data_IF_915659447518
#
_entry.id   IF_915659447518
#
_cell.length_a   1.000
_cell.length_b   1.000
_cell.length_c   1.000
_cell.angle_alpha   90.00
_cell.angle_beta   90.00
_cell.angle_gamma   90.00
#
_symmetry.space_group_name_H-M   'P 1'
#
loop_
_entity.id
_entity.type
_entity.pdbx_description
1 polymer ?
#
# COMPACT_ATOMS: atom_id res chain seq x y z
N UNK A 1 -37.26 49.05 -76.09
CA UNK A 1 -37.27 50.09 -75.24
C UNK A 1 -39.57 50.30 -75.00
N UNK A 2 -39.66 49.08 -73.76
CA UNK A 2 -41.00 48.80 -73.27
C UNK A 2 -40.86 48.36 -71.75
N UNK A 3 -40.75 49.25 -70.80
CA UNK A 3 -42.27 49.76 -70.34
C UNK A 3 -43.26 48.76 -69.55
N UNK A 4 -42.87 49.28 -68.12
CA UNK A 4 -44.05 48.96 -67.41
C UNK A 4 -45.68 48.63 -67.26
N UNK A 5 -46.38 48.40 -66.33
CA UNK A 5 -47.50 47.58 -65.95
C UNK A 5 -47.59 46.34 -66.28
N UNK A 6 -48.82 45.56 -65.31
CA UNK A 6 -49.66 45.78 -64.35
C UNK A 6 -50.32 45.26 -63.41
N UNK A 7 -50.71 45.25 -62.19
CA UNK A 7 -52.28 44.91 -61.74
C UNK A 7 -52.35 43.61 -61.73
N UNK A 8 -52.98 42.71 -61.60
CA UNK A 8 -54.18 42.51 -60.62
C UNK A 8 -54.08 41.00 -59.95
N UNK A 9 -54.76 41.06 -58.90
CA UNK A 9 -55.97 40.06 -58.22
C UNK A 9 -56.07 38.52 -58.14
N UNK A 10 -56.70 38.00 -56.70
CA UNK A 10 -57.64 36.90 -56.56
C UNK A 10 -57.61 35.94 -56.72
N UNK A 11 -57.99 34.51 -55.70
CA UNK A 11 -58.32 33.49 -55.75
C UNK A 11 -57.32 32.26 -55.41
N UNK A 12 -57.23 31.35 -54.35
CA UNK A 12 -58.16 30.96 -53.98
C UNK A 12 -57.75 28.88 -53.83
N UNK A 13 -58.01 28.39 -53.03
CA UNK A 13 -57.53 26.63 -53.30
C UNK A 13 -56.87 26.29 -54.30
N UNK A 14 -56.29 25.25 -53.54
CA UNK A 14 -56.36 23.81 -53.34
C UNK A 14 -55.03 22.96 -52.85
N UNK A 15 -55.48 22.60 -51.19
CA UNK A 15 -55.10 21.67 -50.99
C UNK A 15 -54.34 19.78 -51.47
N UNK A 16 -52.72 20.14 -51.11
CA UNK A 16 -52.46 18.86 -51.51
C UNK A 16 -51.57 18.68 -49.89
N UNK A 17 -51.56 17.61 -49.53
CA UNK A 17 -51.43 17.31 -48.11
C UNK A 17 -49.99 16.90 -48.51
N UNK A 18 -48.82 17.29 -48.57
CA UNK A 18 -47.67 16.48 -48.84
C UNK A 18 -47.11 16.41 -47.74
N UNK A 19 -47.05 15.07 -47.09
CA UNK A 19 -47.19 14.10 -45.93
C UNK A 19 -45.32 14.44 -45.49
N UNK A 20 -44.52 15.75 -44.66
CA UNK A 20 -43.56 15.75 -44.24
C UNK A 20 -42.89 14.75 -43.22
N UNK A 21 -42.95 13.09 -43.57
CA UNK A 21 -42.65 12.46 -42.51
C UNK A 21 -41.32 12.73 -42.19
N UNK A 22 -41.13 13.90 -40.84
CA UNK A 22 -40.23 13.97 -40.24
C UNK A 22 -39.80 12.88 -39.07
N UNK A 23 -39.11 12.17 -39.07
CA UNK A 23 -38.70 10.98 -38.05
C UNK A 23 -38.61 11.32 -37.21
N UNK A 24 -39.44 11.55 -35.96
CA UNK A 24 -39.39 11.93 -34.40
C UNK A 24 -37.98 10.63 -34.08
N UNK A 25 -37.21 10.79 -33.37
CA UNK A 25 -36.46 9.93 -33.08
C UNK A 25 -37.13 9.22 -31.76
N UNK A 26 -37.40 8.19 -31.96
CA UNK A 26 -38.14 7.42 -30.47
C UNK A 26 -37.73 7.80 -29.21
N UNK A 27 -38.79 8.67 -28.44
CA UNK A 27 -38.62 8.69 -26.88
C UNK A 27 -38.02 7.70 -25.75
N UNK A 28 -37.73 6.79 -26.60
CA UNK A 28 -37.30 5.62 -25.65
C UNK A 28 -35.85 5.78 -24.86
N UNK A 29 -34.89 6.07 -26.13
CA UNK A 29 -33.48 6.35 -25.89
C UNK A 29 -33.79 7.67 -24.65
N UNK A 30 -34.06 8.60 -24.43
CA UNK A 30 -33.88 9.78 -23.61
C UNK A 30 -34.44 9.96 -22.51
N UNK A 31 -34.86 8.61 -21.52
CA UNK A 31 -35.45 8.39 -20.00
C UNK A 31 -33.87 7.64 -19.86
N UNK A 32 -32.70 6.60 -20.10
CA UNK A 32 -31.57 6.54 -19.64
C UNK A 32 -30.43 7.32 -19.31
N UNK A 33 -30.96 8.86 -18.96
CA UNK A 33 -29.84 9.21 -17.75
C UNK A 33 -30.77 9.17 -16.39
N UNK A 34 -30.74 7.66 -16.40
CA UNK A 34 -31.03 7.72 -14.94
C UNK A 34 -29.56 8.31 -14.85
N UNK A 35 -29.50 8.49 -13.92
CA UNK A 35 -28.62 9.13 -13.14
C UNK A 35 -27.60 8.23 -12.62
N UNK A 36 -26.54 7.91 -12.67
CA UNK A 36 -25.50 7.44 -12.27
C UNK A 36 -25.45 7.28 -10.50
N UNK A 37 -26.76 7.17 -10.18
CA UNK A 37 -26.41 6.71 -8.61
C UNK A 37 -26.08 5.78 -8.38
N UNK A 38 -25.24 5.48 -8.57
CA UNK A 38 -23.98 4.52 -7.58
C UNK A 38 -24.00 5.13 -6.53
N UNK A 39 -25.16 4.43 -5.83
CA UNK A 39 -25.36 5.03 -4.15
C UNK A 39 -24.12 4.63 -3.56
N UNK A 40 -23.42 5.98 -3.27
CA UNK A 40 -22.22 5.81 -2.28
C UNK A 40 -22.85 5.04 -0.95
N UNK A 41 -23.28 4.58 -0.58
CA UNK A 41 -23.85 3.94 0.35
C UNK A 41 -22.39 4.09 1.29
N UNK A 42 -22.58 4.96 2.25
CA UNK A 42 -21.18 4.65 3.02
C UNK A 42 -20.95 6.24 3.09
N UNK A 43 -20.81 7.46 2.67
CA UNK A 43 -20.74 8.85 2.38
C UNK A 43 -21.90 9.21 3.37
N UNK A 44 -21.35 10.02 4.90
CA UNK A 44 -22.43 11.03 5.28
C UNK A 44 -23.25 11.49 4.99
N UNK A 45 -24.65 12.16 4.73
CA UNK A 45 -25.32 13.36 4.31
C UNK A 45 -24.34 14.58 4.87
N UNK A 46 -24.61 15.81 4.35
CA UNK A 46 -23.96 16.74 4.55
C UNK A 46 -24.71 16.68 6.43
N UNK A 47 -24.23 17.84 7.02
CA UNK A 47 -25.20 18.02 8.64
C UNK A 47 -26.47 18.93 8.60
N UNK A 48 -26.15 19.87 7.35
CA UNK A 48 -27.65 20.74 7.01
C UNK A 48 -29.07 19.46 6.43
N UNK A 49 -28.62 18.98 5.37
CA UNK A 49 -29.18 17.76 5.26
C UNK A 49 -30.08 16.79 5.93
N UNK A 50 -28.86 16.10 7.21
CA UNK A 50 -28.55 15.45 8.01
C UNK A 50 -30.34 15.71 9.44
N UNK A 51 -29.95 17.29 9.02
CA UNK A 51 -30.73 17.88 10.40
C UNK A 51 -32.35 18.28 10.12
N UNK A 52 -32.30 18.44 8.78
CA UNK A 52 -33.51 18.94 8.18
C UNK A 52 -34.09 17.72 7.18
N UNK A 53 -33.23 16.27 7.31
CA UNK A 53 -34.16 15.01 6.56
C UNK A 53 -34.38 14.98 5.26
N UNK A 54 -33.23 16.28 4.43
CA UNK A 54 -33.45 16.39 3.06
C UNK A 54 -32.79 15.34 2.23
N UNK A 55 -32.54 15.30 0.70
CA UNK A 55 -31.98 14.42 0.04
C UNK A 55 -30.69 15.50 -0.37
N UNK A 56 -29.69 14.51 0.03
CA UNK A 56 -28.01 14.99 -0.40
C UNK A 56 -27.55 14.16 -0.73
N UNK A 57 -27.13 14.99 -2.03
CA UNK A 57 -26.47 13.86 -2.93
C UNK A 57 -24.68 13.98 -2.96
N UNK A 58 -24.40 14.07 -1.58
CA UNK A 58 -23.08 14.09 -0.76
C UNK A 58 -21.98 14.58 -1.59
N UNK A 59 -21.99 15.89 -2.68
CA UNK A 59 -21.07 16.17 -3.14
C UNK A 59 -20.47 16.98 -2.31
N UNK A 60 -18.92 17.43 -2.06
CA UNK A 60 -17.79 18.03 -1.70
C UNK A 60 -17.70 19.31 -2.62
N UNK A 61 -17.24 20.76 -2.09
CA UNK A 61 -17.52 21.06 -1.21
C UNK A 61 -18.89 20.75 -0.68
N UNK A 62 -19.83 21.47 -1.19
CA UNK A 62 -20.95 21.86 -1.17
C UNK A 62 -21.98 20.92 -1.85
N UNK A 63 -23.27 20.26 -1.14
CA UNK A 63 -24.06 19.20 -1.88
C UNK A 63 -25.33 20.61 -2.70
N UNK A 64 -25.56 19.46 -3.93
CA UNK A 64 -25.93 20.36 -4.96
C UNK A 64 -27.63 20.99 -3.77
N UNK A 65 -28.11 20.27 -3.03
CA UNK A 65 -29.27 20.36 -1.93
C UNK A 65 -28.84 21.89 -1.22
N UNK A 66 -27.99 22.12 -0.61
CA UNK A 66 -27.25 23.03 0.05
C UNK A 66 -27.02 24.47 -1.13
N UNK A 67 -26.52 24.05 -2.33
CA UNK A 67 -26.16 24.84 -3.15
C UNK A 67 -27.32 26.06 -3.28
N UNK A 68 -28.19 25.94 -3.86
CA UNK A 68 -29.11 26.07 -4.15
C UNK A 68 -29.92 27.02 -2.38
N UNK A 69 -29.44 26.90 -1.77
CA UNK A 69 -30.14 26.86 0.28
C UNK A 69 -29.10 28.52 0.56
N UNK A 70 -29.26 30.01 0.12
CA UNK A 70 -28.63 31.10 0.00
C UNK A 70 -28.29 31.25 1.50
N UNK A 71 -26.94 31.11 1.92
CA UNK A 71 -26.45 31.52 3.11
C UNK A 71 -26.54 29.87 4.38
N UNK A 72 -26.78 28.92 3.99
CA UNK A 72 -26.89 28.07 4.60
C UNK A 72 -24.96 27.10 4.38
N UNK A 73 -24.33 27.09 5.79
CA UNK A 73 -23.21 26.00 5.37
C UNK A 73 -23.30 24.29 4.94
N UNK A 74 -22.95 24.04 4.00
CA UNK A 74 -22.59 22.43 4.06
C UNK A 74 -21.84 21.84 4.67
N UNK A 75 -21.83 21.69 5.77
CA UNK A 75 -20.59 20.95 6.36
C UNK A 75 -21.03 19.27 6.35
N UNK A 76 -20.02 18.67 6.38
CA UNK A 76 -19.81 17.25 6.73
C UNK A 76 -18.76 16.87 7.76
N UNK A 77 -19.64 17.32 8.98
CA UNK A 77 -19.20 16.76 10.43
C UNK A 77 -18.81 14.92 10.12
N UNK A 78 -17.26 14.91 10.52
CA UNK A 78 -17.41 13.27 10.08
C UNK A 78 -18.08 12.70 11.31
N UNK A 79 -18.62 11.59 11.08
CA UNK A 79 -19.52 10.89 12.50
C UNK A 79 -18.21 10.30 12.90
N UNK A 80 -18.69 10.35 14.56
CA UNK A 80 -18.16 8.94 15.42
C UNK A 80 -17.61 8.25 14.83
N UNK A 81 -16.64 7.11 14.48
CA UNK A 81 -16.57 5.93 13.30
C UNK A 81 -17.54 5.25 13.28
N UNK A 82 -17.78 4.69 12.61
CA UNK A 82 -19.01 3.36 11.78
C UNK A 82 -18.57 2.18 13.06
N UNK A 83 -17.31 2.29 13.58
CA UNK A 83 -16.80 1.40 14.35
C UNK A 83 -18.00 0.90 15.76
N UNK A 84 -18.81 1.18 15.97
CA UNK A 84 -19.81 1.17 16.98
C UNK A 84 -21.20 0.14 16.25
N UNK A 85 -20.87 -0.32 15.30
CA UNK A 85 -21.61 -1.17 14.27
C UNK A 85 -21.35 -2.36 14.51
N UNK A 86 -20.17 -2.72 14.95
CA UNK A 86 -19.31 -4.40 15.28
C UNK A 86 -19.29 -4.40 16.92
N UNK A 87 -19.62 -3.28 17.82
CA UNK A 87 -19.30 -3.36 18.81
C UNK A 87 -20.52 -3.86 19.72
N UNK A 88 -20.27 -4.93 20.45
CA UNK A 88 -21.64 -5.09 21.32
C UNK A 88 -22.17 -4.64 22.29
N UNK A 89 -23.54 -4.29 22.75
CA UNK A 89 -24.28 -3.76 23.84
C UNK A 89 -23.22 -3.78 24.90
N UNK A 90 -22.94 -2.83 25.78
CA UNK A 90 -22.05 -3.36 27.07
C UNK A 90 -23.06 -4.12 27.91
N UNK A 91 -22.24 -5.35 29.47
CA UNK A 91 -23.12 -6.12 29.86
C UNK A 91 -24.36 -5.70 30.83
N UNK A 92 -23.64 -4.40 30.91
CA UNK A 92 -25.39 -3.23 31.81
C UNK A 92 -25.93 -3.13 31.02
N UNK A 93 -25.84 -2.78 29.81
CA UNK A 93 -27.41 -2.26 29.24
C UNK A 93 -27.85 -3.55 28.01
N UNK A 94 -27.56 -4.80 28.06
CA UNK A 94 -27.27 -5.97 27.81
C UNK A 94 -28.13 -6.78 29.30
N UNK A 95 -28.01 -6.58 30.07
CA UNK A 95 -28.64 -7.57 31.10
C UNK A 95 -30.01 -6.19 31.50
N UNK A 96 -30.05 -5.04 31.73
CA UNK A 96 -31.13 -4.26 31.62
C UNK A 96 -31.69 -4.06 30.37
N UNK A 97 -31.36 -4.34 29.61
CA UNK A 97 -32.15 -4.14 27.98
C UNK A 97 -32.14 -2.63 27.51
N UNK A 98 -31.37 -2.24 28.12
CA UNK A 98 -31.31 -0.33 27.83
C UNK A 98 -30.56 -0.29 25.85
N UNK A 99 -30.80 0.78 25.59
CA UNK A 99 -30.01 1.00 23.94
C UNK A 99 -28.55 1.78 24.34
N UNK A 100 -27.99 0.71 24.68
CA UNK A 100 -26.08 0.82 24.60
C UNK A 100 -25.93 1.88 23.23
N UNK A 101 -25.16 3.31 23.46
CA UNK A 101 -24.77 3.86 22.10
C UNK A 101 -22.76 3.31 22.13
N UNK A 102 -22.88 2.53 22.63
CA UNK A 102 -21.43 1.95 22.82
C UNK A 102 -20.00 2.70 22.49
N UNK A 103 -20.51 4.11 23.80
CA UNK A 103 -19.08 4.53 23.62
C UNK A 103 -17.77 4.03 24.61
N UNK A 104 -16.73 3.91 24.40
CA UNK A 104 -15.77 3.77 24.80
C UNK A 104 -14.73 4.61 25.81
N UNK A 105 -14.38 4.34 26.73
CA UNK A 105 -14.39 3.34 27.70
C UNK A 105 -15.97 2.99 28.46
N UNK A 106 -16.51 3.59 28.45
CA UNK A 106 -18.00 3.87 29.40
C UNK A 106 -19.03 4.61 28.32
N UNK A 107 -20.43 3.77 27.97
CA UNK A 107 -21.37 4.07 27.39
C UNK A 107 -22.05 5.33 28.21
N UNK A 108 -22.79 5.89 27.55
CA UNK A 108 -23.47 7.80 28.30
C UNK A 108 -24.47 7.25 29.04
N UNK A 109 -24.85 6.00 29.01
CA UNK A 109 -25.97 5.30 30.35
C UNK A 109 -25.68 4.75 31.41
N UNK A 110 -24.13 4.67 31.57
CA UNK A 110 -23.01 3.93 32.46
C UNK A 110 -22.17 4.99 33.20
N UNK A 111 -22.16 6.31 32.20
CA UNK A 111 -21.72 7.41 32.91
C UNK A 111 -22.52 8.47 33.56
N UNK A 112 -23.81 8.58 33.83
CA UNK A 112 -25.00 8.26 34.60
C UNK A 112 -25.02 7.88 35.83
N UNK A 113 -24.26 6.43 35.89
CA UNK A 113 -24.38 5.96 37.33
C UNK A 113 -22.90 5.66 38.15
N UNK A 114 -22.63 6.61 38.77
CA UNK A 114 -20.92 6.30 39.06
C UNK A 114 -20.58 5.06 39.83
N UNK A 115 -21.42 3.95 40.35
CA UNK A 115 -21.50 2.65 40.55
C UNK A 115 -21.78 1.48 39.86
N UNK A 116 -21.61 1.58 38.10
CA UNK A 116 -22.05 1.29 37.22
C UNK A 116 -20.87 0.81 36.54
N UNK A 117 -20.00 -0.63 36.44
CA UNK A 117 -18.72 -1.10 35.56
C UNK A 117 -19.59 -1.02 34.51
N UNK A 118 -18.76 -1.35 32.95
CA UNK A 118 -19.20 -0.43 31.65
C UNK A 118 -18.54 -1.79 31.06
N UNK A 119 -18.36 -2.87 31.24
CA UNK A 119 -17.78 -4.16 30.46
C UNK A 119 -18.53 -4.30 29.09
N UNK A 120 -17.95 -4.27 27.94
CA UNK A 120 -18.01 -4.99 26.69
C UNK A 120 -17.64 -6.40 26.51
N UNK A 121 -18.02 -7.58 26.52
CA UNK A 121 -18.09 -8.67 26.78
C UNK A 121 -18.05 -9.25 24.87
N UNK A 122 -16.94 -9.82 24.85
CA UNK A 122 -17.44 -10.29 23.37
C UNK A 122 -18.46 -11.54 23.03
N UNK A 123 -19.62 -11.31 22.33
CA UNK A 123 -20.86 -12.43 22.08
C UNK A 123 -19.92 -13.94 21.86
N UNK A 124 -19.75 -14.80 22.64
CA UNK A 124 -19.40 -16.13 22.33
C UNK A 124 -20.47 -16.83 21.44
N UNK A 125 -20.79 -17.22 19.82
CA UNK A 125 -21.58 -17.64 19.31
C UNK A 125 -21.23 -19.23 19.59
N UNK A 126 -22.15 -19.32 20.31
CA UNK A 126 -22.24 -20.59 20.69
C UNK A 126 -22.56 -21.65 19.22
N UNK A 127 -21.32 -22.28 18.50
CA UNK A 127 -21.63 -23.29 17.26
C UNK A 127 -22.93 -24.31 17.93
N UNK A 128 -24.08 -23.79 17.63
CA UNK A 128 -24.62 -25.19 17.52
C UNK A 128 -24.36 -26.08 16.45
N UNK A 129 -23.58 -27.07 16.87
CA UNK A 129 -23.42 -28.17 15.96
C UNK A 129 -25.04 -28.95 15.72
N UNK A 130 -25.50 -28.83 15.12
CA UNK A 130 -26.59 -29.17 14.68
C UNK A 130 -26.70 -30.73 13.92
N UNK A 131 -26.61 -31.63 15.02
CA UNK A 131 -26.92 -33.29 14.84
C UNK A 131 -27.38 -34.09 15.56
N UNK A 132 -28.53 -34.16 15.26
CA UNK A 132 -30.10 -34.87 15.84
C UNK A 132 -30.50 -35.93 15.00
N UNK A 133 -30.22 -37.03 14.84
CA UNK A 133 -31.27 -38.55 14.68
C UNK A 133 -30.80 -39.35 14.72
N UNK A 134 -30.55 -40.55 15.03
CA UNK A 134 -31.46 -40.99 15.77
C UNK A 134 -31.13 -42.27 16.62
N UNK A 135 -31.70 -42.83 17.95
CA UNK A 135 -31.89 -43.87 18.21
C UNK A 135 -31.86 -43.99 19.89
N UNK A 136 -32.98 -43.64 20.79
CA UNK A 136 -33.87 -44.92 21.22
C UNK A 136 -32.83 -46.13 21.60
N UNK A 137 -33.06 -47.00 22.81
CA UNK A 137 -33.97 -46.61 23.66
C UNK A 137 -33.26 -47.97 24.78
N UNK A 138 -33.96 -47.61 26.03
CA UNK A 138 -33.83 -49.24 27.14
C UNK A 138 -33.61 -48.47 28.54
N UNK A 139 -34.92 -48.09 29.29
CA UNK A 139 -34.74 -48.84 30.87
C UNK A 139 -33.74 -48.68 31.94
N UNK A 140 -34.79 -47.87 33.22
CA UNK A 140 -34.97 -48.48 34.32
C UNK A 140 -33.86 -49.02 35.15
N UNK A 141 -33.56 -48.58 36.11
CA UNK A 141 -33.42 -48.80 37.60
C UNK A 141 -32.43 -48.68 38.18
N UNK A 142 -32.87 -47.49 39.34
CA UNK A 142 -33.22 -47.33 40.73
C UNK A 142 -32.01 -48.20 41.32
N UNK A 143 -31.06 -48.07 42.39
CA UNK A 143 -30.45 -47.65 43.50
C UNK A 143 -30.11 -46.89 44.34
N UNK A 144 -30.28 -47.04 45.52
CA UNK A 144 -29.81 -45.54 46.29
C UNK A 144 -28.51 -46.10 47.53
N UNK A 145 -28.26 -45.27 47.92
CA UNK A 145 -26.80 -45.62 49.13
C UNK A 145 -26.04 -45.45 49.05
N UNK A 146 -24.86 -44.36 49.42
CA UNK A 146 -24.31 -44.27 50.64
C UNK A 146 -22.96 -44.88 50.63
N UNK A 147 -21.80 -44.88 51.03
CA UNK A 147 -20.97 -44.67 52.07
C UNK A 147 -19.31 -44.35 51.49
N UNK A 148 -18.94 -43.57 52.08
CA UNK A 148 -17.80 -43.06 52.48
C UNK A 148 -17.15 -44.40 53.45
N UNK A 149 -15.80 -44.61 53.90
CA UNK A 149 -14.74 -43.93 53.68
C UNK A 149 -13.46 -44.56 53.68
N UNK A 150 -12.52 -44.18 53.45
CA UNK A 150 -10.97 -44.36 54.02
C UNK A 150 -10.19 -44.81 52.82
N UNK A 151 -8.86 -44.59 52.43
CA UNK A 151 -7.57 -44.36 53.14
C UNK A 151 -6.30 -43.60 51.88
N UNK A 152 -5.99 -42.75 53.04
CA UNK A 152 -3.89 -42.34 52.67
C UNK A 152 -3.68 -43.15 51.25
N UNK A 153 -2.97 -42.00 50.55
CA UNK A 153 -1.41 -41.24 51.27
C UNK A 153 -0.49 -40.55 49.79
N UNK A 154 0.32 -39.76 50.35
CA UNK A 154 1.46 -39.96 49.12
C UNK A 154 1.50 -38.64 48.21
N UNK A 155 2.33 -37.60 48.36
CA UNK A 155 2.94 -36.46 48.13
C UNK A 155 2.64 -36.62 46.22
N UNK A 156 2.84 -35.52 45.47
CA UNK A 156 3.69 -34.98 44.57
C UNK A 156 3.40 -33.01 44.25
N UNK A 157 3.84 -32.38 44.43
CA UNK A 157 4.37 -31.00 44.16
C UNK A 157 4.18 -30.96 42.34
N UNK A 158 3.38 -30.00 41.79
CA UNK A 158 3.69 -29.55 40.98
C UNK A 158 2.25 -28.35 40.15
N UNK A 159 3.11 -27.20 40.55
CA UNK A 159 2.37 -26.04 40.46
C UNK A 159 2.54 -25.57 38.36
N UNK A 160 1.00 -25.95 38.17
CA UNK A 160 1.51 -25.13 36.62
C UNK A 160 0.36 -24.48 36.16
N UNK A 161 0.34 -22.80 36.71
CA UNK A 161 -0.30 -22.14 36.36
C UNK A 161 -0.30 -21.04 35.05
N UNK A 162 -1.61 -21.79 34.54
CA UNK A 162 -2.18 -21.63 33.58
C UNK A 162 -2.50 -20.26 33.00
N UNK A 163 -0.91 -18.69 32.89
CA UNK A 163 -1.50 -17.64 32.34
C UNK A 163 -1.34 -18.01 30.86
N UNK A 164 -2.42 -17.78 30.26
CA UNK A 164 -2.39 -17.24 28.61
C UNK A 164 -2.78 -15.75 28.64
N UNK A 165 -1.34 -15.19 28.68
CA UNK A 165 -1.68 -13.55 28.29
C UNK A 165 -2.58 -13.44 26.85
N UNK A 166 -3.80 -13.48 26.60
CA UNK A 166 -4.12 -12.72 25.34
C UNK A 166 -3.72 -11.00 25.38
N UNK A 167 -2.91 -11.00 24.52
CA UNK A 167 -2.69 -9.93 23.70
C UNK A 167 -3.88 -9.56 22.83
N UNK A 168 -4.57 -8.94 22.83
CA UNK A 168 -5.74 -8.56 22.23
C UNK A 168 -5.01 -7.31 21.07
N UNK A 169 -4.96 -7.41 19.73
CA UNK A 169 -5.02 -6.05 18.43
C UNK A 169 -4.67 -7.12 17.41
N UNK A 170 -6.45 -6.89 16.48
CA UNK A 170 -6.60 -6.93 15.11
C UNK A 170 -6.08 -7.67 14.15
N UNK A 171 -6.93 -8.64 13.88
CA UNK A 171 -6.76 -9.71 12.80
C UNK A 171 -8.04 -9.97 12.21
N UNK A 172 -8.32 -8.63 10.88
CA UNK A 172 -9.49 -9.22 10.20
C UNK A 172 -8.51 -9.13 9.11
N UNK A 173 -8.69 -10.57 8.50
CA UNK A 173 -8.44 -10.64 7.19
C UNK A 173 -8.94 -12.05 6.94
N UNK A 174 -9.85 -11.98 5.79
CA UNK A 174 -10.87 -12.80 5.21
C UNK A 174 -9.74 -14.00 4.51
N UNK A 175 -9.87 -15.38 4.66
CA UNK A 175 -9.42 -16.41 4.70
C UNK A 175 -10.19 -16.68 3.22
N UNK A 176 -10.15 -16.55 2.00
CA UNK A 176 -10.68 -16.70 1.06
C UNK A 176 -10.19 -18.21 0.23
N UNK A 177 -10.17 -19.44 0.97
CA UNK A 177 -10.18 -20.79 0.54
C UNK A 177 -11.50 -20.76 -0.40
N UNK A 178 -10.79 -21.09 -2.09
CA UNK A 178 -11.27 -21.20 -2.87
C UNK A 178 -9.67 -21.98 -4.25
N UNK A 179 -10.39 -22.93 -3.94
CA UNK A 179 -9.62 -24.38 -5.42
C UNK A 179 -9.92 -23.41 -6.73
N UNK A 180 -9.16 -23.48 -7.66
CA UNK A 180 -9.44 -23.37 -8.68
C UNK A 180 -9.41 -24.49 -9.85
N UNK A 181 -9.95 -25.19 -10.20
CA UNK A 181 -10.07 -26.26 -11.25
C UNK A 181 -9.22 -26.81 -12.11
N UNK A 182 -8.47 -27.12 -12.51
CA UNK A 182 -8.62 -27.68 -13.69
C UNK A 182 -9.14 -28.48 -14.48
N UNK A 183 -9.14 -28.11 -16.05
CA UNK A 183 -9.38 -28.45 -17.07
C UNK A 183 -8.73 -30.01 -17.67
N UNK A 184 -9.20 -30.78 -18.43
CA UNK A 184 -8.68 -32.17 -18.41
C UNK A 184 -7.81 -31.88 -19.65
N UNK A 185 -6.71 -33.36 -19.10
CA UNK A 185 -6.54 -34.10 -20.34
C UNK A 185 -7.04 -35.06 -20.94
N UNK A 186 -7.19 -34.54 -22.41
CA UNK A 186 -7.25 -36.35 -23.18
C UNK A 186 -6.11 -36.61 -24.17
N UNK A 187 -5.71 -37.65 -24.09
CA UNK A 187 -4.49 -37.93 -24.73
C UNK A 187 -5.18 -38.71 -26.15
N UNK A 188 -4.04 -38.84 -27.48
CA UNK A 188 -4.62 -39.10 -28.53
C UNK A 188 -2.46 -39.35 -28.86
N UNK A 189 -1.51 -40.41 -28.98
CA UNK A 189 -1.17 -41.46 -29.69
C UNK A 189 -0.35 -41.42 -30.88
N UNK A 190 0.57 -41.63 -30.75
CA UNK A 190 1.48 -41.99 -31.52
C UNK A 190 2.30 -41.46 -32.95
N UNK A 191 3.42 -41.17 -33.07
CA UNK A 191 4.30 -40.92 -34.45
C UNK A 191 5.64 -40.27 -34.02
N UNK A 192 6.68 -41.71 -33.88
CA UNK A 192 8.12 -40.90 -34.22
C UNK A 192 8.26 -41.45 -35.73
N UNK A 193 8.95 -40.87 -36.74
CA UNK A 193 10.62 -40.44 -36.43
C UNK A 193 10.71 -39.78 -37.81
N UNK A 194 11.54 -38.82 -36.93
CA UNK A 194 12.88 -38.44 -38.10
C UNK A 194 13.03 -36.99 -38.86
N UNK A 195 14.15 -36.96 -39.01
CA UNK A 195 14.64 -35.77 -39.62
C UNK A 195 13.85 -35.07 -40.84
N UNK A 196 13.92 -33.96 -41.24
CA UNK A 196 14.72 -32.79 -41.73
C UNK A 196 14.20 -31.49 -41.85
N UNK A 197 15.43 -30.88 -41.59
CA UNK A 197 15.64 -28.89 -42.82
C UNK A 197 14.48 -28.15 -41.69
N UNK A 198 14.37 -27.39 -41.02
CA UNK A 198 13.89 -25.86 -41.29
C UNK A 198 13.79 -24.98 -42.73
N UNK A 199 12.37 -24.74 -43.43
CA UNK A 199 12.33 -23.48 -44.39
C UNK A 199 12.41 -22.16 -43.75
N UNK A 200 12.88 -21.44 -44.07
CA UNK A 200 13.13 -19.91 -44.35
C UNK A 200 11.75 -19.14 -43.58
N UNK A 201 12.19 -17.73 -42.87
CA UNK A 201 11.60 -16.45 -43.04
C UNK A 201 11.94 -15.55 -41.88
N UNK A 202 12.99 -15.12 -42.14
CA UNK A 202 13.20 -13.52 -42.94
C UNK A 202 12.85 -12.25 -41.84
N UNK A 203 13.67 -12.38 -40.60
CA UNK A 203 13.69 -10.69 -40.63
C UNK A 203 14.99 -10.42 -39.92
N UNK A 204 15.83 -9.45 -40.92
CA UNK A 204 16.90 -8.14 -40.18
C UNK A 204 18.28 -8.78 -39.51
N UNK A 205 19.37 -9.20 -40.61
CA UNK A 205 20.61 -9.29 -39.87
C UNK A 205 21.38 -7.78 -39.93
N UNK A 206 22.06 -7.11 -39.29
CA UNK A 206 22.83 -6.41 -39.79
C UNK A 206 24.26 -6.74 -38.46
N UNK A 207 25.06 -7.70 -39.32
CA UNK A 207 26.67 -7.86 -38.67
C UNK A 207 27.35 -7.30 -39.50
N UNK A 208 28.50 -6.77 -38.63
CA UNK A 208 29.65 -6.05 -39.15
C UNK A 208 30.52 -7.09 -39.22
N UNK A 209 30.87 -7.45 -40.62
CA UNK A 209 31.75 -8.41 -40.71
C UNK A 209 33.78 -8.26 -40.07
N UNK A 210 34.20 -8.73 -39.58
CA UNK A 210 35.59 -8.94 -38.94
C UNK A 210 36.55 -8.99 -40.25
N UNK A 211 37.31 -8.03 -40.46
CA UNK A 211 38.54 -7.98 -41.04
C UNK A 211 39.82 -7.43 -40.39
N UNK A 212 40.52 -8.56 -40.17
CA UNK A 212 41.90 -7.86 -40.24
C UNK A 212 42.49 -7.19 -40.97
N UNK A 213 42.92 -5.67 -40.48
CA UNK A 213 44.20 -5.29 -41.43
C UNK A 213 44.81 -4.76 -40.11
N UNK A 214 46.21 -4.38 -40.69
CA UNK A 214 47.18 -3.91 -40.04
C UNK A 214 47.25 -2.72 -39.14
N UNK A 215 48.37 -2.75 -38.40
CA UNK A 215 48.80 -1.53 -37.60
C UNK A 215 49.24 -0.13 -37.86
N UNK A 216 48.69 0.70 -38.60
CA UNK A 216 48.83 1.95 -38.73
C UNK A 216 48.35 2.92 -37.75
N UNK A 217 48.82 3.64 -36.64
CA UNK A 217 49.06 4.68 -35.52
C UNK A 217 48.84 5.88 -36.40
N UNK A 218 47.42 6.28 -36.33
CA UNK A 218 46.99 7.61 -36.59
C UNK A 218 46.23 7.94 -35.28
N UNK A 219 47.55 9.31 -35.19
CA UNK A 219 47.03 9.89 -34.24
C UNK A 219 46.00 10.80 -34.35
N UNK A 220 45.17 10.52 -33.15
CA UNK A 220 43.89 10.92 -32.79
C UNK A 220 44.01 12.88 -32.35
N UNK A 221 43.66 13.53 -33.06
CA UNK A 221 43.85 14.55 -32.67
C UNK A 221 43.35 15.12 -31.51
N UNK A 222 44.14 15.07 -30.33
CA UNK A 222 43.29 15.36 -29.11
C UNK A 222 43.11 16.94 -28.83
N UNK A 223 41.90 16.67 -28.86
CA UNK A 223 41.46 18.82 -28.31
C UNK A 223 41.39 18.05 -27.25
N UNK A 224 42.49 18.68 -26.77
CA UNK A 224 42.31 19.30 -25.16
C UNK A 224 41.58 20.49 -24.86
N UNK A 225 39.84 19.94 -24.76
CA UNK A 225 39.05 20.86 -24.49
C UNK A 225 39.70 21.55 -23.01
N UNK A 226 39.49 22.82 -22.96
CA UNK A 226 39.83 23.84 -21.42
C UNK A 226 38.74 23.31 -20.61
N UNK A 227 39.88 22.75 -19.57
CA UNK A 227 38.93 22.34 -18.19
C UNK A 227 38.02 23.46 -17.72
N UNK A 228 36.90 23.50 -18.07
CA UNK A 228 35.88 25.08 -17.93
C UNK A 228 34.60 25.19 -18.73
N UNK A 229 34.42 23.96 -19.20
CA UNK A 229 32.92 23.40 -19.71
C UNK A 229 32.98 22.46 -20.20
N UNK A 230 32.75 21.56 -19.62
CA UNK A 230 31.83 20.31 -19.50
C UNK A 230 30.66 20.37 -19.82
N UNK A 231 30.51 19.62 -21.21
CA UNK A 231 29.03 19.75 -21.28
C UNK A 231 28.34 18.52 -20.42
N UNK A 232 27.58 18.96 -19.57
CA UNK A 232 26.68 18.45 -18.88
C UNK A 232 25.66 17.77 -19.45
N UNK A 233 25.59 16.68 -19.94
CA UNK A 233 25.03 15.62 -20.09
C UNK A 233 24.02 14.94 -19.06
N UNK A 234 23.28 16.08 -18.92
CA UNK A 234 22.32 15.89 -17.73
C UNK A 234 21.26 14.86 -18.22
N UNK A 235 21.93 13.70 -17.31
CA UNK A 235 20.92 12.76 -17.43
C UNK A 235 19.55 12.43 -17.37
N UNK A 236 19.41 12.22 -18.17
CA UNK A 236 17.46 12.57 -19.00
C UNK A 236 16.95 11.18 -17.62
N UNK A 237 17.91 10.16 -17.12
CA UNK A 237 17.09 9.42 -15.72
C UNK A 237 17.57 9.78 -14.43
N UNK A 238 16.93 9.41 -13.50
CA UNK A 238 17.35 9.30 -12.32
C UNK A 238 18.75 8.33 -11.89
N UNK A 239 19.74 9.05 -11.34
CA UNK A 239 21.12 8.23 -11.21
C UNK A 239 20.72 7.77 -9.93
N UNK A 240 21.37 6.55 -9.81
CA UNK A 240 21.16 5.86 -7.82
C UNK A 240 22.51 5.99 -7.35
N UNK A 241 22.39 6.71 -5.98
CA UNK A 241 23.27 7.24 -5.15
C UNK A 241 24.47 5.85 -5.64
N UNK A 242 25.63 5.94 -5.44
CA UNK A 242 26.25 4.47 -4.99
C UNK A 242 27.65 4.99 -4.55
N UNK A 243 28.55 4.27 -3.51
CA UNK A 243 29.72 4.34 -2.79
C UNK A 243 30.13 3.08 -2.51
N UNK A 244 31.41 2.26 -2.71
CA UNK A 244 32.25 1.46 -2.63
C UNK A 244 31.91 1.19 -1.72
N UNK A 245 31.88 1.74 -0.10
CA UNK A 245 31.75 1.04 1.38
C UNK A 245 30.43 0.40 1.27
N UNK A 246 29.21 0.87 0.61
CA UNK A 246 27.86 0.46 0.87
C UNK A 246 27.28 -0.51 -0.26
N UNK A 247 26.49 -1.38 0.44
CA UNK A 247 26.04 -2.46 -0.63
C UNK A 247 25.10 -1.57 -1.12
N UNK A 248 24.76 -1.88 -2.75
CA UNK A 248 23.91 -1.14 -3.82
C UNK A 248 22.45 -1.26 -3.57
N UNK A 249 21.65 -0.67 -3.55
CA UNK A 249 19.79 -1.38 -4.13
C UNK A 249 19.37 -2.81 -4.37
N UNK A 250 18.35 -3.17 -4.41
CA UNK A 250 18.53 -3.63 -4.53
C UNK A 250 18.56 -3.76 -6.49
N UNK A 251 18.14 -4.69 -7.30
CA UNK A 251 18.89 -4.50 -8.94
C UNK A 251 17.48 -4.77 -9.10
N UNK A 252 16.30 -5.26 -8.98
CA UNK A 252 15.11 -4.47 -9.41
C UNK A 252 14.57 -3.58 -8.65
N UNK A 253 15.30 -2.86 -7.83
CA UNK A 253 14.83 -1.30 -7.71
C UNK A 253 15.91 -0.54 -9.49
N UNK A 254 17.42 -0.67 -8.82
CA UNK A 254 18.05 0.05 -9.98
C UNK A 254 17.70 -0.01 -11.49
N UNK A 255 17.17 -1.01 -11.59
CA UNK A 255 16.35 -1.18 -13.38
C UNK A 255 15.50 -0.29 -13.13
N UNK A 256 14.30 -0.07 -12.39
CA UNK A 256 13.25 0.85 -12.54
C UNK A 256 14.11 1.95 -12.38
N UNK A 257 14.87 2.39 -11.85
CA UNK A 257 15.20 3.59 -11.62
C UNK A 257 15.53 4.41 -12.99
N UNK A 258 16.55 3.83 -13.78
CA UNK A 258 17.09 3.72 -14.96
C UNK A 258 15.76 4.05 -15.82
N UNK A 259 14.44 4.09 -15.94
CA UNK A 259 13.71 4.39 -16.65
C UNK A 259 12.78 5.50 -15.56
N UNK A 260 12.97 6.06 -14.74
CA UNK A 260 12.25 7.18 -13.97
C UNK A 260 13.20 8.27 -14.92
N UNK A 261 12.17 8.94 -15.39
CA UNK A 261 12.75 10.56 -15.98
C UNK A 261 13.50 11.37 -14.69
N UNK A 262 14.24 11.80 -14.60
CA UNK A 262 14.46 13.26 -13.69
C UNK A 262 13.93 14.35 -13.34
N UNK A 263 13.83 14.20 -14.52
CA UNK A 263 12.46 15.84 -14.84
C UNK A 263 10.97 15.64 -14.17
N UNK A 264 10.78 14.63 -14.08
CA UNK A 264 9.27 14.37 -13.52
C UNK A 264 9.35 13.68 -11.87
N UNK A 265 10.67 14.07 -11.01
CA UNK A 265 11.15 13.40 -9.94
C UNK A 265 11.16 14.72 -9.17
N UNK A 266 11.43 15.14 -7.92
CA UNK A 266 11.48 16.64 -7.10
C UNK A 266 13.17 16.30 -7.60
N UNK A 267 14.03 17.86 -7.37
CA UNK A 267 14.80 18.20 -7.20
C UNK A 267 15.79 17.28 -5.92
N UNK A 268 16.86 16.32 -6.30
CA UNK A 268 17.45 15.57 -5.13
C UNK A 268 18.34 16.95 -4.21
N UNK A 269 18.62 17.41 -4.67
CA UNK A 269 19.32 18.60 -3.17
C UNK A 269 18.53 19.21 -2.81
N UNK A 270 17.27 19.75 -3.28
CA UNK A 270 16.07 20.10 -2.54
C UNK A 270 14.99 19.58 -1.47
N UNK A 271 15.19 17.97 -2.05
CA UNK A 271 14.75 16.90 -1.55
C UNK A 271 15.71 16.87 0.37
N UNK A 272 17.12 16.80 0.08
CA UNK A 272 18.01 16.32 0.41
C UNK A 272 18.14 17.36 2.17
N UNK A 273 17.81 18.91 1.52
CA UNK A 273 17.74 20.06 2.75
C UNK A 273 16.80 20.04 3.47
N UNK A 274 15.05 19.64 2.60
CA UNK A 274 14.02 19.79 3.00
C UNK A 274 14.33 18.14 4.36
N UNK A 275 15.11 17.27 3.86
CA UNK A 275 15.12 16.16 4.95
C UNK A 275 15.92 16.37 5.63
N UNK A 276 16.63 17.29 5.92
CA UNK A 276 17.90 17.32 6.47
C UNK A 276 17.16 18.71 8.03
N UNK A 277 16.32 19.24 7.02
CA UNK A 277 15.42 20.21 8.26
C UNK A 277 14.42 19.65 9.15
N UNK A 278 13.68 18.61 8.39
CA UNK A 278 13.03 17.62 9.04
C UNK A 278 13.77 16.99 9.99
N UNK A 279 14.52 16.32 9.71
CA UNK A 279 15.78 16.18 10.83
C UNK A 279 15.85 16.38 12.05
N UNK A 280 16.22 17.82 11.73
CA UNK A 280 16.79 18.91 12.12
C UNK A 280 15.53 19.47 13.72
N UNK A 281 14.80 19.04 13.45
CA UNK A 281 13.52 19.47 14.03
C UNK A 281 12.57 18.43 14.91
N UNK A 282 13.48 17.11 14.43
CA UNK A 282 13.14 16.11 15.45
C UNK A 282 13.50 16.11 16.85
N UNK A 283 13.15 15.25 17.79
CA UNK A 283 14.07 15.06 19.27
C UNK A 283 15.07 14.63 18.74
N UNK A 284 15.69 14.91 19.89
CA UNK A 284 17.37 14.22 19.67
C UNK A 284 17.28 12.77 19.60
N UNK A 285 16.71 11.87 20.80
CA UNK A 285 15.31 11.24 20.69
C UNK A 285 15.52 10.27 19.05
N UNK A 286 14.19 10.91 18.28
CA UNK A 286 13.95 10.48 17.20
C UNK A 286 15.29 10.23 15.76
N UNK A 287 16.04 11.65 16.50
CA UNK A 287 17.15 11.80 15.27
C UNK A 287 17.80 10.74 14.69
N UNK A 288 18.69 10.03 15.87
CA UNK A 288 19.69 9.48 15.59
C UNK A 288 19.44 8.03 14.80
N UNK A 289 18.05 7.74 15.03
CA UNK A 289 17.14 6.23 14.44
C UNK A 289 16.89 6.57 13.18
N UNK A 290 15.98 7.70 12.89
CA UNK A 290 14.80 7.91 11.71
C UNK A 290 15.44 7.69 10.52
N UNK A 291 16.78 8.24 10.32
CA UNK A 291 17.76 8.50 8.94
C UNK A 291 18.81 8.76 9.43
N UNK A 292 19.48 6.79 9.53
CA UNK A 292 21.14 6.98 9.12
C UNK A 292 22.16 7.84 8.61
N UNK A 293 22.80 8.91 8.92
CA UNK A 293 24.02 9.06 8.05
C UNK A 293 24.70 8.05 7.71
N UNK A 294 25.54 8.32 6.39
CA UNK A 294 26.49 7.36 5.94
C UNK A 294 27.62 6.40 7.28
N UNK A 295 28.58 7.74 8.09
CA UNK A 295 28.66 7.57 9.01
C UNK A 295 28.75 6.89 10.53
N UNK A 296 27.32 7.14 10.75
CA UNK A 296 26.63 6.22 11.49
C UNK A 296 26.30 4.92 11.33
N UNK A 297 25.58 4.74 9.69
CA UNK A 297 25.52 3.75 9.17
C UNK A 297 26.47 2.69 8.94
N UNK A 298 27.63 3.25 8.57
CA UNK A 298 28.81 2.33 8.80
C UNK A 298 29.25 1.89 10.00
N UNK A 299 29.26 2.85 10.47
CA UNK A 299 29.89 2.54 12.42
C UNK A 299 29.21 1.35 12.30
N UNK A 300 27.68 1.68 12.40
CA UNK A 300 26.97 -0.04 12.79
C UNK A 300 26.82 -1.39 12.31
N UNK A 301 26.91 -1.15 11.14
CA UNK A 301 27.69 -2.05 10.43
C UNK A 301 28.91 -2.63 10.50
N UNK A 302 29.94 -2.19 10.98
CA UNK A 302 31.30 -2.77 11.07
C UNK A 302 31.50 -2.89 12.40
N UNK A 303 30.45 -2.44 13.45
CA UNK A 303 30.42 -3.16 14.75
C UNK A 303 29.18 -4.52 15.30
N UNK A 304 28.09 -4.64 14.32
CA UNK A 304 27.40 -5.73 14.12
C UNK A 304 28.48 -6.99 13.41
N UNK A 305 29.33 -6.51 12.16
CA UNK A 305 30.53 -7.54 11.32
C UNK A 305 31.24 -7.97 12.98
N UNK A 306 31.74 -6.93 13.47
CA UNK A 306 32.72 -7.67 14.56
C UNK A 306 32.05 -7.94 16.04
N UNK A 307 30.94 -7.82 15.99
CA UNK A 307 29.89 -8.61 16.96
C UNK A 307 30.36 -7.90 18.10
N UNK A 308 30.66 -6.49 17.98
CA UNK A 308 31.33 -5.50 19.51
C UNK A 308 30.60 -4.19 19.01
N UNK A 309 29.47 -3.93 19.62
CA UNK A 309 28.67 -2.53 19.93
C UNK A 309 29.38 -1.86 21.11
N UNK A 310 30.23 -2.01 21.37
CA UNK A 310 30.81 -0.92 22.61
C UNK A 310 31.40 0.53 22.13
N UNK A 311 31.87 0.51 21.00
CA UNK A 311 31.83 1.68 20.13
C UNK A 311 30.98 3.14 20.14
N UNK A 312 29.58 1.74 20.20
CA UNK A 312 28.40 2.73 19.99
C UNK A 312 27.82 3.38 20.76
N UNK A 313 27.24 4.68 20.32
CA UNK A 313 26.57 4.97 21.55
C UNK A 313 24.85 4.19 22.09
N UNK A 314 25.25 4.01 23.47
CA UNK A 314 23.93 3.26 24.61
C UNK A 314 22.79 3.26 23.86
N UNK A 315 22.55 4.35 23.68
CA UNK A 315 21.07 4.16 22.77
C UNK A 315 20.97 4.19 21.58
N UNK A 316 21.88 3.68 20.93
CA UNK A 316 21.77 3.06 19.43
C UNK A 316 22.29 1.65 19.75
N UNK A 317 23.18 0.94 20.52
CA UNK A 317 23.05 -0.34 21.04
C UNK A 317 21.58 -1.07 21.28
N UNK A 318 20.98 0.07 22.23
CA UNK A 318 19.51 -0.39 23.04
C UNK A 318 18.63 -0.47 21.56
N UNK A 319 18.74 0.24 20.63
CA UNK A 319 17.75 0.36 19.60
C UNK A 319 18.27 -0.42 18.26
N UNK A 320 19.76 -1.23 18.35
CA UNK A 320 20.13 -2.15 17.79
C UNK A 320 19.36 -3.52 18.63
N UNK A 321 19.14 -3.70 19.32
CA UNK A 321 18.64 -5.03 20.15
C UNK A 321 17.48 -4.88 19.83
N UNK A 322 16.68 -4.11 20.18
CA UNK A 322 15.33 -3.57 20.03
C UNK A 322 14.66 -3.99 19.50
N UNK A 323 15.57 -3.69 18.05
CA UNK A 323 14.76 -3.94 16.83
C UNK A 323 15.61 -5.55 15.80
N UNK A 324 16.45 -6.22 16.92
CA UNK A 324 17.53 -7.36 16.10
C UNK A 324 18.00 -6.96 15.00
N UNK A 325 18.31 -5.97 15.05
CA UNK A 325 19.30 -5.40 13.44
C UNK A 325 20.62 -6.13 13.66
N UNK A 326 20.98 -6.82 12.17
CA UNK A 326 21.65 -7.83 11.74
C UNK A 326 22.76 -6.81 10.27
N UNK A 327 24.14 -7.32 9.70
CA UNK A 327 24.81 -6.97 9.04
C UNK A 327 24.00 -8.16 8.08
N UNK A 328 23.42 -7.50 6.91
CA UNK A 328 23.69 -8.47 6.17
C UNK A 328 24.64 -8.57 4.65
N UNK A 329 25.73 -8.16 4.58
CA UNK A 329 26.86 -8.37 3.92
C UNK A 329 28.32 -8.42 4.65
N UNK A 330 29.05 -8.95 4.31
CA UNK A 330 30.51 -8.72 4.91
C UNK A 330 31.40 -8.54 3.81
N UNK A 331 31.08 -7.75 2.96
CA UNK A 331 31.96 -7.21 2.13
C UNK A 331 31.55 -5.64 1.90
N UNK A 332 30.25 -5.30 1.96
CA UNK A 332 30.09 -3.76 2.47
C UNK A 332 29.24 -3.73 3.23
N UNK A 333 28.73 -2.53 3.61
CA UNK A 333 27.93 -1.90 4.69
C UNK A 333 26.28 -2.60 4.42
N UNK A 334 25.59 -2.83 5.50
CA UNK A 334 24.01 -3.51 4.78
C UNK A 334 23.93 -3.77 5.86
N UNK A 335 22.61 -3.05 6.53
CA UNK A 335 21.86 -3.21 7.55
C UNK A 335 20.63 -4.19 7.24
N UNK A 336 19.86 -4.74 8.27
CA UNK A 336 18.78 -5.85 7.66
C UNK A 336 18.24 -5.68 9.14
N UNK A 337 17.09 -5.58 9.40
CA UNK A 337 15.81 -5.70 9.84
C UNK A 337 15.01 -6.87 9.91
N UNK A 338 14.67 -8.08 10.78
CA UNK A 338 14.00 -9.25 10.53
C UNK A 338 13.00 -8.64 10.47
N UNK A 339 11.95 -10.04 9.41
CA UNK A 339 10.15 -9.21 9.53
C UNK A 339 9.78 -10.11 10.81
N UNK A 340 8.29 -9.63 11.04
CA UNK A 340 7.66 -10.24 12.06
C UNK A 340 7.78 -11.58 12.22
N UNK A 341 7.74 -12.20 10.94
CA UNK A 341 7.41 -13.55 10.41
C UNK A 341 8.92 -14.76 10.96
N UNK A 342 9.80 -14.03 11.00
CA UNK A 342 10.93 -14.02 11.35
C UNK A 342 11.85 -13.83 12.72
N UNK A 343 11.10 -12.93 13.20
CA UNK A 343 10.90 -12.61 14.89
C UNK A 343 10.60 -13.73 15.94
N UNK A 344 10.18 -14.52 15.64
CA UNK A 344 9.07 -16.14 16.52
C UNK A 344 10.22 -17.52 15.66
N UNK A 345 10.96 -17.77 14.82
CA UNK A 345 11.58 -18.24 14.28
C UNK A 345 12.97 -18.63 15.41
N UNK A 346 13.52 -19.69 15.06
CA UNK A 346 14.42 -20.43 15.93
C UNK A 346 15.67 -19.71 15.58
N UNK A 347 16.77 -19.20 16.39
CA UNK A 347 18.13 -18.61 16.30
C UNK A 347 18.84 -19.40 14.73
N UNK A 348 18.77 -20.44 15.01
CA UNK A 348 19.37 -21.55 13.93
C UNK A 348 18.85 -21.23 12.24
N UNK A 349 17.61 -21.07 12.41
CA UNK A 349 17.06 -20.40 11.18
C UNK A 349 17.51 -19.32 10.90
N UNK A 350 17.27 -18.60 11.81
CA UNK A 350 17.49 -17.13 11.29
C UNK A 350 18.54 -17.01 10.96
N UNK A 351 20.11 -17.85 11.51
CA UNK A 351 21.34 -17.17 11.24
C UNK A 351 21.66 -18.34 9.83
N UNK A 352 20.80 -19.29 9.50
CA UNK A 352 21.08 -20.24 8.33
C UNK A 352 20.37 -19.03 6.90
N UNK A 353 19.40 -18.29 7.45
CA UNK A 353 18.58 -17.08 6.34
C UNK A 353 19.88 -15.88 5.95
N UNK A 354 20.06 -15.68 7.07
CA UNK A 354 20.85 -14.68 7.30
C UNK A 354 22.41 -14.97 6.54
N UNK A 355 22.72 -15.88 7.01
CA UNK A 355 24.23 -16.27 5.91
C UNK A 355 23.94 -16.68 4.29
N UNK A 356 22.49 -17.07 3.91
CA UNK A 356 22.40 -17.16 2.52
C UNK A 356 22.22 -15.93 2.03
N UNK A 357 21.86 -15.40 2.99
CA UNK A 357 21.53 -13.47 2.45
C UNK A 357 22.54 -13.16 1.91
N UNK A 358 23.91 -13.03 2.84
CA UNK A 358 24.81 -12.72 2.89
C UNK A 358 25.37 -13.24 1.80
N UNK A 359 25.46 -14.05 1.72
CA UNK A 359 26.09 -14.95 0.53
C UNK A 359 25.35 -14.70 -0.93
N UNK A 360 24.94 -14.75 -0.81
CA UNK A 360 23.52 -13.95 -2.16
C UNK A 360 24.18 -11.99 -2.87
N UNK A 361 23.99 -11.73 -1.31
CA UNK A 361 24.51 -10.18 -1.70
C UNK A 361 25.73 -9.96 -1.98
N UNK A 362 26.98 -10.70 -1.25
CA UNK A 362 28.21 -9.88 -1.66
C UNK A 362 29.02 -11.15 -2.74
N UNK A 363 27.93 -11.91 -3.30
CA UNK A 363 28.36 -12.72 -4.95
C UNK A 363 29.39 -13.98 -4.39
N UNK A 364 29.42 -14.70 -3.20
CA UNK A 364 30.36 -15.67 -2.50
C UNK A 364 29.41 -16.99 -3.48
N UNK A 365 29.54 -17.37 -4.48
CA UNK A 365 28.82 -18.50 -5.11
C UNK A 365 29.58 -19.54 -3.94
N UNK A 366 28.31 -20.31 -3.43
CA UNK A 366 28.82 -21.45 -2.40
C UNK A 366 28.89 -22.21 -3.84
N UNK A 367 29.63 -23.10 -3.75
CA UNK A 367 30.05 -24.23 -4.39
C UNK A 367 29.02 -25.03 -4.22
N UNK A 368 27.83 -25.55 -5.36
CA UNK A 368 27.29 -27.10 -6.03
C UNK A 368 26.28 -27.45 -4.83
N UNK A 369 25.64 -26.62 -3.83
CA UNK A 369 24.98 -27.14 -3.37
C UNK A 369 23.14 -26.88 -3.71
N UNK A 370 23.06 -27.70 -4.92
CA UNK A 370 21.71 -27.81 -5.75
C UNK A 370 20.80 -27.44 -4.67
N UNK A 371 20.16 -26.96 -3.65
CA UNK A 371 19.20 -27.02 -2.89
C UNK A 371 18.94 -25.91 -2.23
N UNK A 372 19.53 -24.50 -2.58
CA UNK A 372 18.98 -23.10 -2.33
C UNK A 372 17.60 -23.16 -3.58
N UNK A 373 16.72 -23.30 -3.28
CA UNK A 373 15.52 -23.24 -4.10
C UNK A 373 15.25 -22.09 -3.63
N UNK A 374 14.27 -20.96 -4.50
CA UNK A 374 14.72 -19.94 -4.63
C UNK A 374 13.99 -18.95 -3.21
N UNK A 375 14.69 -18.70 -2.48
CA UNK A 375 14.40 -17.93 -0.86
C UNK A 375 13.74 -17.08 -1.34
N UNK A 376 12.73 -16.35 -1.11
CA UNK A 376 12.29 -15.03 -0.59
C UNK A 376 12.64 -14.48 0.13
N UNK A 377 14.37 -14.06 0.60
CA UNK A 377 14.28 -13.18 1.34
C UNK A 377 13.91 -11.90 1.36
N UNK A 378 13.15 -11.54 0.75
CA UNK A 378 12.11 -10.33 1.38
C UNK A 378 10.79 -10.41 2.15
N UNK A 379 10.71 -11.52 2.43
CA UNK A 379 9.58 -12.19 3.57
C UNK A 379 10.76 -12.45 4.63
N UNK A 380 11.98 -12.20 4.78
CA UNK A 380 12.67 -12.83 5.98
C UNK A 380 13.10 -11.54 6.53
N UNK A 381 13.73 -10.45 5.40
CA UNK A 381 14.43 -9.49 6.05
C UNK A 381 13.64 -8.17 5.68
N UNK A 382 14.09 -7.42 5.95
CA UNK A 382 13.96 -5.60 5.34
C UNK A 382 15.42 -4.85 5.60
N UNK A 383 15.69 -4.36 4.15
CA UNK A 383 16.34 -3.33 3.97
C UNK A 383 16.83 -2.14 5.10
N UNK A 384 17.25 -1.55 5.51
CA UNK A 384 17.58 -0.72 6.66
C UNK A 384 18.45 0.19 5.54
N UNK A 385 17.76 1.73 5.12
CA UNK A 385 18.66 2.57 4.16
C UNK A 385 19.60 3.30 4.64
N UNK A 386 20.83 3.63 4.24
CA UNK A 386 21.88 4.60 4.51
C UNK A 386 20.79 5.90 3.66
N UNK A 387 21.60 6.96 4.29
CA UNK A 387 20.07 8.37 4.31
C UNK A 387 20.25 9.29 2.91
N UNK A 388 21.27 8.97 2.05
CA UNK A 388 21.85 9.02 0.58
C UNK A 388 20.64 8.39 -0.12
N UNK A 389 20.45 6.72 0.13
CA UNK A 389 19.40 6.20 -0.63
C UNK A 389 17.55 6.34 -0.66
N UNK A 390 17.67 7.57 0.51
CA UNK A 390 16.38 7.74 0.96
C UNK A 390 15.62 8.34 -0.93
N UNK A 391 16.17 9.17 -1.15
CA UNK A 391 15.75 10.10 -2.22
C UNK A 391 15.36 8.91 -3.38
N UNK A 392 16.40 8.00 -3.77
CA UNK A 392 16.13 7.18 -4.78
C UNK A 392 15.23 5.70 -4.49
N UNK A 393 14.88 5.28 -3.48
CA UNK A 393 13.87 4.68 -3.04
C UNK A 393 12.80 5.23 -2.91
N UNK A 394 12.24 6.76 -2.82
CA UNK A 394 11.40 7.47 -2.88
C UNK A 394 10.90 7.71 -4.65
N UNK A 395 11.93 7.83 -4.78
CA UNK A 395 11.77 8.26 -6.45
C UNK A 395 11.08 6.98 -7.11
N UNK A 396 11.79 5.96 -6.48
CA UNK A 396 10.89 4.08 -7.40
C UNK A 396 9.81 3.94 -6.85
N UNK A 397 9.27 4.29 -5.45
CA UNK A 397 8.01 4.15 -5.21
C UNK A 397 7.19 5.18 -5.38
N UNK A 398 7.99 6.53 -5.77
CA UNK A 398 6.53 7.53 -6.39
C UNK A 398 6.52 7.36 -7.69
N UNK A 399 7.43 6.63 -8.55
CA UNK A 399 7.86 6.70 -10.05
C UNK A 399 6.28 6.60 -11.30
N UNK A 400 5.23 6.19 -10.34
CA UNK A 400 3.76 6.42 -11.24
C UNK A 400 2.65 7.34 -10.20
N UNK A 401 3.61 8.17 -9.47
CA UNK A 401 2.88 9.83 -9.14
C UNK A 401 1.51 9.41 -8.03
N UNK A 402 1.67 8.12 -7.69
CA UNK A 402 0.57 7.20 -6.46
C UNK A 402 0.39 8.20 -4.96
N UNK A 403 -0.42 8.62 -4.40
CA UNK A 403 -0.06 8.58 -2.96
C UNK A 403 0.29 7.75 -2.35
N UNK A 404 0.83 8.66 -1.06
CA UNK A 404 1.68 7.93 0.13
C UNK A 404 1.40 6.36 0.44
N UNK A 405 0.04 5.96 0.46
CA UNK A 405 -0.35 4.61 0.97
C UNK A 405 0.32 3.26 0.05
N UNK A 406 -0.03 4.19 -1.26
CA UNK A 406 0.63 3.15 -2.66
C UNK A 406 2.31 3.36 -2.23
N UNK A 407 3.22 4.48 -1.96
CA UNK A 407 4.36 4.27 -1.89
C UNK A 407 4.59 3.37 -0.78
N UNK A 408 4.39 3.48 0.59
CA UNK A 408 4.45 2.71 1.54
C UNK A 408 4.42 1.12 1.47
N UNK A 409 2.91 1.00 0.28
CA UNK A 409 2.52 -0.36 -0.12
C UNK A 409 3.79 -0.79 -0.73
N UNK A 410 4.59 0.00 -1.67
CA UNK A 410 5.50 -0.66 -2.84
C UNK A 410 6.80 -0.96 -2.04
N UNK A 411 7.18 0.43 -1.28
CA UNK A 411 8.35 0.11 -0.38
C UNK A 411 8.56 -1.19 0.72
N UNK A 412 7.27 -1.53 1.00
CA UNK A 412 7.13 -2.75 1.70
C UNK A 412 7.51 -3.78 0.89
N UNK A 413 6.98 -4.13 -0.21
CA UNK A 413 7.20 -4.93 -1.04
C UNK A 413 8.30 -5.09 -1.66
N UNK A 414 9.28 -4.04 -1.74
CA UNK A 414 10.90 -4.20 -1.91
C UNK A 414 11.58 -4.51 -0.88
N UNK A 415 10.76 -4.60 0.62
CA UNK A 415 11.65 -5.35 1.72
C UNK A 415 12.56 -4.30 2.14
N UNK A 416 12.27 -3.11 1.78
CA UNK A 416 12.39 -1.38 2.31
C UNK A 416 11.79 -1.13 4.05
N UNK A 417 12.80 -0.74 4.98
CA UNK A 417 12.46 -0.64 6.46
C UNK A 417 12.50 1.06 6.60
N UNK A 418 12.04 1.58 7.23
CA UNK A 418 12.16 3.24 8.08
C UNK A 418 12.12 4.13 7.34
N UNK A 419 11.61 3.69 5.66
CA UNK A 419 10.88 4.80 6.23
C UNK A 419 9.69 5.34 6.00
N UNK A 420 9.39 6.79 7.03
CA UNK A 420 8.26 7.16 7.51
C UNK A 420 7.22 7.77 6.53
N UNK A 421 6.02 7.85 6.94
CA UNK A 421 5.28 8.62 6.66
C UNK A 421 5.15 10.17 6.05
N UNK A 422 6.07 11.13 7.02
CA UNK A 422 6.46 12.51 6.92
C UNK A 422 7.55 12.54 5.65
N UNK A 423 8.26 11.46 5.49
CA UNK A 423 9.34 11.79 4.32
C UNK A 423 8.72 11.41 3.19
N UNK A 424 7.24 10.45 2.87
CA UNK A 424 6.90 10.35 1.61
C UNK A 424 6.32 11.65 1.35
N UNK A 425 5.58 12.42 2.41
CA UNK A 425 4.94 13.43 2.52
C UNK A 425 5.52 14.75 1.92
N UNK A 426 6.98 14.56 2.03
CA UNK A 426 7.73 15.68 1.58
C UNK A 426 8.19 15.43 0.10
N UNK A 427 8.71 14.53 0.17
CA UNK A 427 9.22 14.02 -1.62
C UNK A 427 7.34 14.55 -2.61
N UNK A 428 6.84 13.75 -1.91
CA UNK A 428 5.34 14.17 -2.86
C UNK A 428 5.04 15.72 -3.07
N UNK A 429 5.51 16.62 -2.20
CA UNK A 429 5.36 17.66 -2.18
C UNK A 429 6.00 19.11 -3.21
N UNK A 430 7.69 18.15 -2.65
CA UNK A 430 8.35 18.36 -3.98
C UNK A 430 8.32 18.22 -5.64
N UNK A 431 7.20 17.00 -5.39
CA UNK A 431 7.70 16.52 -7.21
C UNK A 431 6.83 17.64 -8.00
N UNK A 432 7.39 18.09 -9.09
CA UNK A 432 6.61 18.54 -9.38
C UNK A 432 5.58 18.74 -10.22
N UNK A 433 5.44 17.45 -10.58
CA UNK A 433 3.91 16.69 -11.75
C UNK A 433 2.65 16.63 -10.17
N UNK A 434 3.18 16.03 -8.83
CA UNK A 434 1.85 16.19 -8.23
C UNK A 434 1.78 17.51 -7.67
N UNK A 435 2.54 18.68 -7.33
CA UNK A 435 2.45 19.72 -7.22
C UNK A 435 1.73 20.54 -8.48
N UNK A 436 1.92 20.44 -9.66
CA UNK A 436 1.29 21.42 -10.84
C UNK A 436 -0.68 20.64 -10.60
N UNK A 437 -0.58 19.45 -10.57
CA UNK A 437 -2.02 18.91 -10.28
C UNK A 437 -3.12 19.27 -9.09
N UNK A 438 -2.08 19.44 -8.26
CA UNK A 438 -2.85 20.03 -6.88
C UNK A 438 -3.22 21.54 -7.40
N UNK A 439 -2.05 22.53 -7.91
CA UNK A 439 -2.55 23.69 -8.41
C UNK A 439 -3.84 23.70 -9.38
N UNK A 440 -3.61 22.65 -10.56
CA UNK A 440 -4.59 22.93 -11.35
C UNK A 440 -6.04 22.43 -10.49
N UNK A 441 -6.26 21.56 -9.69
CA UNK A 441 -7.46 21.38 -9.04
C UNK A 441 -7.95 22.39 -7.86
N UNK A 442 -6.91 23.27 -7.58
CA UNK A 442 -6.96 24.17 -6.71
C UNK A 442 -7.59 25.73 -7.46
N UNK A 443 -7.39 25.25 -8.36
CA UNK A 443 -7.68 26.78 -9.90
C UNK A 443 -8.89 26.36 -10.44
N UNK A 444 -9.40 25.39 -10.52
CA UNK A 444 -10.55 24.86 -11.01
C UNK A 444 -11.65 25.26 -9.85
N UNK A 445 -11.55 24.55 -8.70
CA UNK A 445 -12.41 25.17 -7.57
C UNK A 445 -12.84 26.69 -7.71
N UNK A 446 -12.12 27.35 -8.02
CA UNK A 446 -12.08 29.02 -7.63
C UNK A 446 -12.91 29.79 -9.60
N UNK A 447 -13.26 28.82 -10.50
CA UNK A 447 -13.45 29.82 -11.35
C UNK A 447 -15.06 29.75 -11.21
N UNK A 448 -16.09 28.88 -10.51
CA UNK A 448 -16.93 28.93 -10.83
C UNK A 448 -18.08 30.16 -9.46
N UNK A 449 -17.35 30.72 -9.53
CA UNK A 449 -18.10 31.81 -8.67
C UNK A 449 -18.86 32.79 -9.79
N UNK A 450 -20.24 33.21 -10.28
CA UNK A 450 -20.97 33.98 -10.72
C UNK A 450 -20.54 35.16 -10.31
N UNK A 451 -20.23 36.15 -11.21
CA UNK A 451 -20.21 37.67 -11.56
C UNK A 451 -21.47 38.08 -11.66
N UNK A 452 -22.11 38.41 -10.19
CA UNK A 452 -23.35 39.03 -10.34
C UNK A 452 -23.50 40.12 -10.87
N UNK A 453 -23.96 40.36 -12.10
CA UNK A 453 -23.89 41.69 -12.85
C UNK A 453 -24.88 42.81 -12.39
N UNK A 454 -24.47 43.66 -11.70
CA UNK A 454 -25.34 44.68 -11.20
C UNK A 454 -25.71 45.50 -12.03
#
# INVERSE_FOLDING_TARGET
MVDSQDETDSGKDTLVDGQLTIKIPNPKTYMARQSAWIGRRGKPRCDHCRLNNLKCDRILPTCNHCSWASGRECRYTPLPTPAHRGIPRCDRCRRKNLKCDRNLPVCNHCSEDDDAECNYTPKKRHKATAEQVSAQDHDAHSHKAESSPTSESVHHDGLAESKRAHTFYGQNVATRNGESPQPPILGGVEGSPDLDKPIQSQTGRFTADYLQSKSHSLSFISHAFAPGQGIIVNSTYVQPWSHPSFSPLPESILQRLGSVDSSEMPNRETFDDNIASFLGDLLPELRDTACLPPDIYLSMSRSLVANDLSKLPARLRDWISINHIRSGSSKGSLLLVPRDSIFQAADTEVTRLLKAYRDSVDGSNGSDDESSGDVDFSQAFERLLVRNQLYDVLAYAHRSHGPPPSMLFELRKAAIAYVTWPMIEIFIRLCPLCNNRAKRLASAGKSEAPVEAS
#
